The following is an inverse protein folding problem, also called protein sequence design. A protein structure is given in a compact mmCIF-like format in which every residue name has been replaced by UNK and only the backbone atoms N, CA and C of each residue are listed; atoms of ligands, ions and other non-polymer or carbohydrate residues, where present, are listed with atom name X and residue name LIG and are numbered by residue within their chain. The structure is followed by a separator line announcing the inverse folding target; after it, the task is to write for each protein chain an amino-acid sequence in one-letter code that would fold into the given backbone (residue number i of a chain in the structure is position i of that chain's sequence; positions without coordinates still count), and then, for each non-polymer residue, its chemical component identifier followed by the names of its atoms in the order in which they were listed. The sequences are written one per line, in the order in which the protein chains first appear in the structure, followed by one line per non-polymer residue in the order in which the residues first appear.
data_IF_798689219944
#
_entry.id   IF_798689219944
#
_cell.length_a   1.000
_cell.length_b   1.000
_cell.length_c   1.000
_cell.angle_alpha   90.00
_cell.angle_beta   90.00
_cell.angle_gamma   90.00
#
_symmetry.space_group_name_H-M   'P 1'
#
loop_
_entity.id
_entity.type
_entity.pdbx_description
1 polymer ?
#
# COMPACT_ATOMS: atom_id res chain seq x y z
N UNK A 1 -35.78 27.19 -46.09
CA UNK A 1 -35.06 26.47 -44.81
C UNK A 1 -33.72 26.69 -45.07
N UNK A 2 -32.61 27.78 -45.12
CA UNK A 2 -31.63 28.07 -44.94
C UNK A 2 -30.86 29.47 -44.16
N UNK A 3 -32.04 29.90 -42.98
CA UNK A 3 -31.42 30.30 -41.97
C UNK A 3 -31.21 29.56 -40.43
N UNK A 4 -31.22 28.33 -40.39
CA UNK A 4 -30.85 27.60 -39.16
C UNK A 4 -29.38 26.89 -39.55
N UNK A 5 -28.60 26.65 -40.15
CA UNK A 5 -27.64 26.44 -39.99
C UNK A 5 -26.48 27.23 -40.22
N UNK A 6 -26.66 28.41 -40.03
CA UNK A 6 -25.25 29.67 -39.73
C UNK A 6 -25.69 29.18 -38.11
N UNK A 7 -27.15 29.46 -37.88
CA UNK A 7 -26.77 29.75 -36.57
C UNK A 7 -26.22 28.59 -35.63
N UNK A 8 -26.74 27.29 -36.01
CA UNK A 8 -26.17 26.37 -35.48
C UNK A 8 -24.76 25.64 -35.55
N UNK A 9 -24.26 26.09 -36.54
CA UNK A 9 -22.53 26.31 -36.72
C UNK A 9 -21.84 27.46 -35.61
N UNK A 10 -22.40 28.65 -35.72
CA UNK A 10 -22.46 29.44 -34.52
C UNK A 10 -22.34 29.22 -32.86
N UNK A 11 -23.58 28.16 -32.96
CA UNK A 11 -24.43 28.13 -31.47
C UNK A 11 -22.69 26.99 -30.86
N UNK A 12 -22.81 26.19 -32.25
CA UNK A 12 -21.58 25.30 -31.63
C UNK A 12 -19.94 25.76 -31.89
N UNK A 13 -19.78 26.16 -32.23
CA UNK A 13 -18.57 27.33 -32.37
C UNK A 13 -18.52 27.99 -31.22
N UNK A 14 -19.31 28.83 -30.49
CA UNK A 14 -19.35 29.47 -29.17
C UNK A 14 -19.15 28.31 -27.78
N UNK A 15 -19.75 27.11 -28.10
CA UNK A 15 -20.12 26.45 -26.95
C UNK A 15 -18.92 25.53 -26.97
N UNK A 16 -18.14 25.22 -28.27
CA UNK A 16 -16.73 24.66 -28.10
C UNK A 16 -15.03 25.77 -27.14
N UNK A 17 -15.54 27.22 -27.89
CA UNK A 17 -14.68 28.02 -27.41
C UNK A 17 -14.93 28.39 -25.61
N UNK A 18 -16.58 28.18 -25.10
CA UNK A 18 -17.02 28.36 -23.66
C UNK A 18 -16.17 26.99 -23.13
N UNK A 19 -16.38 25.72 -23.75
CA UNK A 19 -15.22 24.52 -22.84
C UNK A 19 -14.06 24.65 -23.02
N UNK A 20 -13.69 25.39 -24.23
CA UNK A 20 -12.08 25.65 -23.99
C UNK A 20 -11.89 26.20 -22.51
N UNK A 21 -12.40 27.48 -22.86
CA UNK A 21 -12.09 28.78 -21.58
C UNK A 21 -12.57 27.65 -20.56
N UNK A 22 -13.37 27.02 -20.17
CA UNK A 22 -13.49 26.03 -18.50
C UNK A 22 -12.84 25.28 -18.41
N UNK A 23 -12.32 24.60 -19.76
CA UNK A 23 -11.11 23.58 -19.14
C UNK A 23 -10.02 24.50 -19.01
N UNK A 24 -9.45 25.62 -19.59
CA UNK A 24 -8.51 26.41 -19.47
C UNK A 24 -8.09 26.38 -18.13
N UNK A 25 -9.57 27.05 -17.52
CA UNK A 25 -9.46 27.55 -16.05
C UNK A 25 -9.49 26.76 -15.01
N UNK A 26 -9.94 25.67 -15.45
CA UNK A 26 -9.69 24.53 -14.65
C UNK A 26 -8.30 23.94 -14.56
N UNK A 27 -7.58 23.88 -15.41
CA UNK A 27 -6.67 23.23 -15.51
C UNK A 27 -5.02 24.27 -14.71
N UNK A 28 -5.62 25.34 -15.24
CA UNK A 28 -5.02 26.59 -14.43
C UNK A 28 -5.26 26.67 -12.96
N UNK A 29 -6.26 26.30 -12.56
CA UNK A 29 -6.89 26.58 -11.33
C UNK A 29 -5.99 24.86 -10.40
N UNK A 30 -6.34 23.61 -11.20
CA UNK A 30 -5.19 22.40 -10.91
C UNK A 30 -4.09 23.05 -11.41
N UNK A 31 -3.38 23.78 -12.18
CA UNK A 31 -1.75 24.48 -11.78
C UNK A 31 -1.54 25.11 -10.82
N UNK A 32 -2.42 26.09 -10.42
CA UNK A 32 -2.12 27.21 -9.25
C UNK A 32 -2.38 26.20 -7.86
N UNK A 33 -3.53 25.02 -8.17
CA UNK A 33 -3.68 24.04 -6.75
C UNK A 33 -2.40 23.22 -6.33
N UNK A 34 -1.43 22.76 -7.92
CA UNK A 34 -0.24 22.33 -7.71
C UNK A 34 0.56 22.71 -7.43
N UNK A 35 1.16 23.89 -7.82
CA UNK A 35 1.82 24.59 -7.15
C UNK A 35 1.92 25.59 -5.73
N UNK A 36 0.31 25.39 -5.36
CA UNK A 36 0.61 26.23 -3.17
C UNK A 36 0.51 24.44 -2.81
N UNK A 37 0.20 23.34 -3.64
CA UNK A 37 0.85 22.35 -2.72
C UNK A 37 2.16 22.05 -3.18
N UNK A 38 3.11 22.29 -3.65
CA UNK A 38 4.49 22.25 -4.16
C UNK A 38 4.75 23.29 -2.86
N UNK A 39 4.61 24.90 -3.11
CA UNK A 39 4.98 25.52 -2.22
C UNK A 39 5.03 25.04 -0.13
N UNK A 40 3.49 24.40 -0.04
CA UNK A 40 3.40 23.75 0.93
C UNK A 40 4.42 22.77 1.27
N UNK A 41 4.90 22.24 0.43
CA UNK A 41 5.97 20.95 0.75
C UNK A 41 7.23 21.32 1.20
N UNK A 42 7.42 22.39 0.30
CA UNK A 42 8.84 22.98 0.42
C UNK A 42 8.88 23.26 1.60
N UNK A 43 8.83 23.18 2.61
CA UNK A 43 9.25 23.89 4.11
C UNK A 43 10.47 23.51 4.07
N UNK A 44 11.35 22.17 3.95
CA UNK A 44 12.75 21.60 3.68
C UNK A 44 12.66 21.15 2.48
N UNK A 45 14.06 21.80 1.91
CA UNK A 45 14.41 21.32 0.39
C UNK A 45 14.97 19.57 0.73
N UNK A 46 14.35 18.78 0.74
CA UNK A 46 15.15 17.41 -0.03
C UNK A 46 15.44 16.57 -1.08
N UNK A 47 15.26 17.57 -1.96
CA UNK A 47 15.75 17.47 -3.44
C UNK A 47 16.64 16.87 -3.76
N UNK A 48 17.34 17.65 -3.13
CA UNK A 48 18.91 17.26 -3.18
C UNK A 48 19.59 16.60 -2.48
N UNK A 49 18.59 15.82 -1.94
CA UNK A 49 19.15 14.27 -1.06
C UNK A 49 18.99 13.27 -2.58
N UNK A 50 19.98 12.36 -2.24
CA UNK A 50 20.52 11.41 -3.46
C UNK A 50 19.13 10.28 -3.32
N UNK A 51 18.99 9.88 -4.43
CA UNK A 51 18.24 9.06 -4.62
C UNK A 51 18.72 7.48 -5.05
N UNK A 52 18.92 6.00 -4.41
CA UNK A 52 19.54 5.16 -5.01
C UNK A 52 19.01 5.32 -6.79
N UNK A 53 19.96 4.79 -7.51
CA UNK A 53 19.84 4.89 -8.88
C UNK A 53 18.96 4.15 -9.57
N UNK A 54 18.44 2.98 -8.72
CA UNK A 54 17.88 1.48 -9.08
C UNK A 54 16.56 2.23 -8.65
N UNK A 55 15.94 2.87 -7.74
CA UNK A 55 15.21 3.60 -7.30
C UNK A 55 14.42 5.07 -8.50
N UNK A 56 15.88 5.92 -8.73
CA UNK A 56 15.82 6.79 -9.70
C UNK A 56 14.79 6.24 -11.25
N UNK A 57 15.63 4.97 -11.36
CA UNK A 57 14.83 4.33 -12.52
C UNK A 57 13.65 3.86 -12.66
N UNK A 58 13.13 3.15 -11.59
CA UNK A 58 12.05 3.07 -11.04
C UNK A 58 11.13 4.27 -11.40
N UNK A 59 11.72 5.39 -10.96
CA UNK A 59 10.33 6.36 -10.93
C UNK A 59 10.51 6.83 -12.25
N UNK A 60 11.34 7.39 -13.06
CA UNK A 60 11.21 7.34 -14.39
C UNK A 60 10.63 6.76 -15.02
N UNK A 61 10.66 5.37 -14.81
CA UNK A 61 9.40 4.49 -15.82
C UNK A 61 8.18 4.63 -14.96
N UNK A 62 7.66 5.00 -13.85
CA UNK A 62 6.11 5.10 -13.05
C UNK A 62 5.83 6.51 -14.01
N UNK A 63 6.89 7.50 -14.14
CA UNK A 63 6.58 8.73 -14.37
C UNK A 63 6.02 8.50 -16.16
N UNK A 64 6.32 7.70 -16.72
CA UNK A 64 6.00 7.74 -18.06
C UNK A 64 4.55 6.34 -18.55
N UNK A 65 4.81 6.01 -17.88
CA UNK A 65 4.17 4.63 -17.59
C UNK A 65 2.80 4.61 -17.38
N UNK A 66 1.35 4.07 -17.99
CA UNK A 66 0.08 4.36 -17.26
C UNK A 66 0.04 3.37 -16.24
N UNK A 67 -0.23 3.36 -14.91
CA UNK A 67 -0.46 2.58 -13.95
C UNK A 67 -1.40 1.70 -14.49
N UNK A 68 -1.11 0.25 -14.17
CA UNK A 68 -2.24 -0.88 -14.75
C UNK A 68 -3.23 -0.67 -13.51
N UNK A 69 -4.10 -1.60 -13.87
CA UNK A 69 -5.20 -1.27 -13.35
C UNK A 69 -5.84 -0.29 -12.67
N UNK A 70 -5.36 1.01 -13.45
CA UNK A 70 -6.08 2.06 -12.86
C UNK A 70 -7.50 2.64 -13.34
N UNK A 71 -7.62 1.88 -14.29
CA UNK A 71 -9.09 1.75 -14.61
C UNK A 71 -10.29 0.94 -14.41
N UNK A 72 -9.58 0.41 -13.53
CA UNK A 72 -10.85 -0.57 -12.61
C UNK A 72 -11.00 -0.05 -11.38
N UNK A 73 -10.81 1.30 -11.14
CA UNK A 73 -10.63 1.32 -9.65
C UNK A 73 -12.55 2.29 -9.59
N UNK A 74 -13.19 1.91 -8.85
CA UNK A 74 -14.03 2.51 -8.78
C UNK A 74 -14.60 2.90 -7.00
N UNK A 75 -15.08 3.83 -6.96
CA UNK A 75 -15.50 4.45 -5.35
C UNK A 75 -17.00 3.74 -5.42
N UNK A 76 -17.12 2.66 -4.26
CA UNK A 76 -18.38 2.32 -3.95
C UNK A 76 -18.91 3.14 -3.05
N UNK A 77 -20.32 2.83 -3.01
CA UNK A 77 -21.24 3.03 -1.52
C UNK A 77 -20.91 2.00 -0.92
N UNK A 78 -20.35 2.01 0.68
CA UNK A 78 -20.39 0.85 1.36
C UNK A 78 -21.52 -0.16 1.59
N UNK A 79 -21.70 -0.95 1.34
CA UNK A 79 -22.49 -1.80 1.52
C UNK A 79 -22.48 -2.34 2.85
N UNK A 80 -23.70 -2.41 3.38
CA UNK A 80 -24.56 -2.28 5.10
C UNK A 80 -23.74 -3.28 5.01
N UNK A 81 -22.53 -4.13 5.69
CA UNK A 81 -21.83 -5.09 6.30
C UNK A 81 -22.56 -4.55 8.01
N UNK A 82 -22.73 -6.04 8.62
CA UNK A 82 -22.93 -5.93 9.67
C UNK A 82 -21.28 -6.16 10.32
N UNK A 83 -20.80 -4.73 11.22
CA UNK A 83 -19.21 -5.47 11.64
C UNK A 83 -19.22 -6.43 13.23
N UNK A 84 -19.02 -7.66 12.68
CA UNK A 84 -19.31 -8.67 13.54
C UNK A 84 -17.76 -8.36 14.96
N UNK A 85 -16.85 -7.72 14.58
CA UNK A 85 -15.42 -7.48 15.24
C UNK A 85 -15.35 -6.36 15.96
N UNK A 86 -15.71 -5.78 16.97
CA UNK A 86 -15.25 -4.92 17.98
C UNK A 86 -13.76 -4.89 18.22
N UNK A 87 -13.04 -4.99 17.68
CA UNK A 87 -11.27 -4.69 18.28
C UNK A 87 -11.40 -3.57 19.12
N UNK A 88 -11.10 -4.07 20.51
CA UNK A 88 -11.18 -3.74 21.71
C UNK A 88 -9.78 -3.40 21.96
N UNK A 89 -9.27 -1.90 22.18
CA UNK A 89 -7.94 -1.67 22.72
C UNK A 89 -7.42 -2.74 23.82
N UNK A 90 -6.15 -3.31 24.10
CA UNK A 90 -5.74 -4.05 25.08
C UNK A 90 -5.95 -2.93 26.57
N UNK A 91 -6.18 -3.33 27.76
CA UNK A 91 -7.00 -2.66 29.18
C UNK A 91 -5.09 -2.35 29.51
N UNK A 92 -3.99 -2.78 29.21
CA UNK A 92 -2.62 -2.53 29.93
C UNK A 92 -1.97 -1.37 28.51
N UNK A 93 -2.50 -1.11 27.54
CA UNK A 93 -1.95 -0.22 26.60
C UNK A 93 -1.52 1.36 26.97
N UNK A 94 -2.09 1.49 28.19
CA UNK A 94 -1.37 2.96 28.94
C UNK A 94 -0.23 2.65 29.64
N UNK A 95 0.41 1.78 29.67
CA UNK A 95 1.45 1.23 30.00
C UNK A 95 2.33 1.37 29.15
N UNK A 96 2.42 1.54 27.73
CA UNK A 96 3.38 1.63 26.83
C UNK A 96 3.67 2.79 26.01
N UNK A 97 3.26 4.07 26.89
CA UNK A 97 3.90 5.03 26.49
C UNK A 97 5.01 5.20 25.67
N UNK A 98 5.43 5.77 24.21
CA UNK A 98 6.29 5.67 22.89
C UNK A 98 7.87 5.66 23.47
N UNK A 99 7.62 7.09 24.20
CA UNK A 99 8.73 7.82 24.97
C UNK A 99 9.69 6.50 26.28
N UNK A 100 9.20 5.57 26.23
CA UNK A 100 9.61 4.17 26.75
C UNK A 100 10.59 3.42 25.81
N UNK A 101 9.89 3.57 24.83
CA UNK A 101 10.74 2.61 23.77
C UNK A 101 11.55 3.25 23.19
N UNK A 102 11.45 4.65 22.91
CA UNK A 102 13.21 5.77 23.11
C UNK A 102 13.73 5.42 23.35
N UNK A 103 13.30 5.55 24.98
CA UNK A 103 15.00 5.35 25.98
C UNK A 103 15.23 3.64 26.34
N UNK A 104 14.77 2.86 25.55
CA UNK A 104 15.11 1.62 25.88
C UNK A 104 15.88 0.75 23.96
N UNK A 105 15.32 1.45 23.20
CA UNK A 105 16.00 0.97 22.00
C UNK A 105 16.56 1.91 21.23
N UNK A 106 16.41 2.82 21.20
CA UNK A 106 16.83 4.09 20.62
C UNK A 106 18.53 4.00 20.90
N UNK A 107 19.71 4.24 20.09
CA UNK A 107 21.31 4.54 20.41
C UNK A 107 21.14 5.89 21.53
N UNK A 108 20.21 6.91 20.50
CA UNK A 108 20.28 8.11 21.47
C UNK A 108 18.80 8.42 21.76
N UNK A 109 18.47 8.70 23.24
CA UNK A 109 16.57 9.48 23.36
C UNK A 109 16.91 10.24 23.54
N UNK A 110 16.66 10.59 22.06
CA UNK A 110 16.19 11.85 21.29
C UNK A 110 14.61 11.14 20.51
N UNK A 111 13.90 11.98 20.65
CA UNK A 111 12.38 11.71 19.93
C UNK A 111 11.85 12.90 18.94
N UNK A 112 11.29 13.29 17.89
CA UNK A 112 11.37 14.34 17.48
C UNK A 112 11.68 14.83 15.96
N UNK A 113 10.77 15.05 14.83
CA UNK A 113 11.34 15.07 13.19
C UNK A 113 12.51 15.84 13.49
N UNK A 114 13.33 15.22 12.51
CA UNK A 114 14.82 15.60 12.12
C UNK A 114 14.47 16.24 10.50
N UNK A 115 14.99 17.08 10.22
CA UNK A 115 15.07 17.60 8.85
C UNK A 115 16.26 17.18 8.24
N UNK A 116 17.39 17.00 8.84
CA UNK A 116 19.01 16.20 8.40
C UNK A 116 18.43 15.02 8.44
N UNK A 117 19.93 14.29 7.03
CA UNK A 117 20.21 12.99 7.19
C UNK A 117 20.33 12.24 8.66
N UNK A 118 20.20 11.01 9.12
CA UNK A 118 20.83 10.22 10.13
C UNK A 118 22.43 10.21 9.53
N UNK A 119 23.26 10.76 10.71
CA UNK A 119 24.74 10.01 11.10
C UNK A 119 24.65 8.07 11.28
N UNK A 120 23.76 7.88 12.01
CA UNK A 120 23.55 6.38 12.44
C UNK A 120 22.28 6.12 12.94
N UNK A 121 21.80 4.82 12.59
CA UNK A 121 20.17 4.21 12.96
C UNK A 121 19.97 4.65 14.08
N UNK A 122 18.52 5.26 14.67
CA UNK A 122 17.99 5.45 15.56
C UNK A 122 17.90 4.14 16.72
N UNK A 123 17.37 2.61 15.96
CA UNK A 123 17.50 1.96 16.80
C UNK A 123 18.59 1.07 17.10
N UNK A 124 18.46 -0.05 17.63
CA UNK A 124 20.23 -1.27 17.46
C UNK A 124 20.36 -1.99 16.83
N UNK A 125 20.24 -1.68 14.98
CA UNK A 125 20.54 -2.10 14.30
C UNK A 125 21.68 -3.35 14.07
N UNK A 126 21.67 -4.16 13.72
CA UNK A 126 23.24 -5.06 12.69
C UNK A 126 24.09 -4.32 12.42
N UNK A 127 25.31 -4.42 12.41
CA UNK A 127 26.46 -3.83 11.97
C UNK A 127 26.12 -3.36 10.36
N UNK A 128 26.01 -4.77 9.96
CA UNK A 128 25.60 -4.86 8.22
C UNK A 128 24.46 -4.41 7.91
N UNK A 129 23.68 -3.47 8.43
CA UNK A 129 22.70 -3.19 8.12
C UNK A 129 22.21 -1.51 8.59
N UNK A 130 23.65 -0.99 9.15
CA UNK A 130 23.61 0.31 9.61
C UNK A 130 23.84 1.06 8.58
N UNK A 131 24.39 1.13 7.13
CA UNK A 131 24.47 1.61 6.24
C UNK A 131 23.05 1.70 4.98
N UNK A 132 22.20 0.79 5.31
CA UNK A 132 20.83 0.58 4.97
C UNK A 132 19.87 1.56 5.51
N UNK A 133 20.11 1.50 6.97
CA UNK A 133 19.00 1.99 7.62
C UNK A 133 19.50 3.60 7.73
N UNK A 134 20.36 4.19 7.59
CA UNK A 134 20.85 5.31 7.28
C UNK A 134 20.35 5.88 5.73
N UNK A 135 20.31 5.23 5.07
CA UNK A 135 19.68 5.53 3.58
C UNK A 135 18.26 5.04 3.71
N UNK A 136 18.09 4.47 4.18
CA UNK A 136 16.44 4.41 4.26
C UNK A 136 15.74 5.47 5.20
N UNK A 137 16.60 6.50 6.33
CA UNK A 137 15.98 8.09 6.77
C UNK A 137 16.09 8.61 5.52
N UNK A 138 16.86 8.80 4.64
CA UNK A 138 17.15 9.92 3.63
C UNK A 138 15.78 9.37 2.86
N UNK A 139 15.02 8.12 2.40
CA UNK A 139 14.16 7.54 1.70
C UNK A 139 13.00 8.38 2.14
N UNK A 140 12.83 7.89 3.39
CA UNK A 140 11.57 8.24 4.40
C UNK A 140 11.90 10.06 4.22
N UNK A 141 12.76 11.00 4.31
CA UNK A 141 12.57 12.82 4.31
C UNK A 141 12.18 12.34 2.83
N UNK A 142 12.71 11.70 1.44
CA UNK A 142 11.99 12.15 0.48
C UNK A 142 11.27 11.90 0.46
N UNK A 143 10.70 10.69 1.02
CA UNK A 143 9.11 10.18 0.15
C UNK A 143 7.95 11.44 1.10
N UNK A 144 8.18 11.83 1.95
CA UNK A 144 7.33 12.91 2.85
C UNK A 144 7.61 14.32 2.37
N UNK A 145 8.69 14.98 1.93
CA UNK A 145 9.14 16.59 1.42
C UNK A 145 9.33 16.22 0.11
N UNK A 146 9.55 15.40 -1.05
CA UNK A 146 9.57 15.62 -2.14
C UNK A 146 8.45 15.96 -2.75
N UNK A 147 7.99 17.59 -3.49
CA UNK A 147 6.81 17.98 -3.68
C UNK A 147 6.82 17.43 -5.38
N UNK A 148 7.58 16.37 -6.33
CA UNK A 148 7.51 16.30 -7.44
C UNK A 148 7.18 14.81 -7.07
N UNK A 149 6.68 14.54 -6.15
CA UNK A 149 6.53 12.78 -6.09
C UNK A 149 4.96 13.14 -6.04
N UNK A 150 4.29 12.10 -7.13
CA UNK A 150 2.83 12.12 -6.88
C UNK A 150 2.29 11.08 -7.87
N UNK A 151 1.22 10.68 -7.19
CA UNK A 151 0.43 9.27 -7.82
C UNK A 151 1.23 8.21 -8.21
N UNK A 152 1.61 7.70 -9.22
CA UNK A 152 2.49 6.93 -9.49
C UNK A 152 3.56 6.71 -8.46
N UNK A 153 4.46 7.74 -9.27
CA UNK A 153 5.85 7.55 -8.38
C UNK A 153 5.64 7.96 -7.21
N UNK A 154 4.83 8.41 -6.13
CA UNK A 154 4.83 7.93 -4.84
C UNK A 154 4.37 6.45 -4.37
N UNK A 155 3.55 6.26 -5.11
CA UNK A 155 2.87 4.91 -4.85
C UNK A 155 4.41 3.87 -4.72
N UNK A 156 5.31 4.37 -6.49
CA UNK A 156 6.42 3.91 -6.47
C UNK A 156 7.53 3.92 -5.50
N UNK A 157 8.09 5.19 -4.66
CA UNK A 157 8.36 5.48 -3.75
C UNK A 157 8.88 4.58 -2.41
N UNK A 158 7.34 4.22 -1.85
CA UNK A 158 6.41 3.91 -1.12
C UNK A 158 6.58 2.41 -1.21
N UNK A 159 6.29 1.65 -2.00
CA UNK A 159 6.63 0.28 -2.55
C UNK A 159 8.13 0.17 -2.10
N UNK A 160 9.18 0.73 -2.64
CA UNK A 160 10.87 0.56 -2.65
C UNK A 160 11.11 0.65 -0.91
N UNK A 161 10.62 1.78 -0.37
CA UNK A 161 10.83 1.44 0.97
C UNK A 161 10.16 0.51 2.03
N UNK A 162 9.16 -0.37 1.55
CA UNK A 162 8.26 -0.94 2.06
C UNK A 162 9.06 -2.69 1.48
N UNK A 163 9.67 -2.68 0.45
CA UNK A 163 10.41 -3.54 -0.05
C UNK A 163 11.66 -3.90 0.74
N UNK A 164 12.06 -2.95 1.30
CA UNK A 164 13.82 -3.04 2.26
C UNK A 164 13.41 -3.95 3.04
N UNK A 165 11.99 -3.03 3.87
CA UNK A 165 11.78 -3.79 5.25
C UNK A 165 11.08 -5.48 5.16
N UNK A 166 10.32 -5.91 4.02
CA UNK A 166 10.04 -6.66 3.49
C UNK A 166 11.58 -7.92 3.11
N UNK A 167 12.43 -7.46 2.84
CA UNK A 167 13.77 -8.00 2.10
C UNK A 167 14.68 -8.36 3.89
N UNK A 168 14.73 -7.46 4.47
CA UNK A 168 15.57 -7.51 5.47
C UNK A 168 14.66 -7.04 6.70
N UNK A 169 14.09 -8.11 7.22
CA UNK A 169 12.76 -8.19 8.98
C UNK A 169 14.05 -7.40 9.63
N UNK A 170 15.47 -7.37 9.68
CA UNK A 170 16.02 -6.75 10.80
C UNK A 170 16.16 -5.25 10.94
N UNK A 171 15.62 -4.43 9.67
CA UNK A 171 15.32 -3.01 9.66
C UNK A 171 13.55 -2.50 9.96
N UNK A 172 12.76 -3.80 9.98
CA UNK A 172 10.99 -3.78 10.15
C UNK A 172 10.92 -2.31 11.24
N UNK A 173 11.61 -2.87 12.70
CA UNK A 173 11.25 -1.48 13.62
C UNK A 173 12.17 -0.86 13.53
N UNK A 174 12.86 -0.45 12.62
CA UNK A 174 14.05 0.69 12.27
C UNK A 174 13.44 1.78 11.33
N UNK A 175 12.18 1.17 10.37
CA UNK A 175 12.03 1.70 9.36
C UNK A 175 10.30 2.27 10.28
N UNK A 176 9.92 1.48 10.79
CA UNK A 176 8.71 2.23 11.89
C UNK A 176 8.73 3.32 13.03
N UNK A 177 10.69 2.92 13.66
CA UNK A 177 10.84 3.99 14.26
C UNK A 177 10.98 5.31 13.38
N UNK A 178 11.45 5.52 12.70
CA UNK A 178 12.25 6.69 11.79
C UNK A 178 10.63 7.24 10.82
N UNK A 179 9.81 6.45 10.52
CA UNK A 179 8.24 7.06 9.96
C UNK A 179 7.63 7.61 11.36
N UNK A 180 7.70 7.05 12.50
CA UNK A 180 7.14 7.43 13.92
C UNK A 180 7.73 8.75 14.24
N UNK A 181 9.14 9.21 14.17
CA UNK A 181 9.90 10.21 14.50
C UNK A 181 9.57 11.09 13.68
N UNK A 182 9.61 11.44 12.92
CA UNK A 182 8.93 11.91 11.27
C UNK A 182 7.90 12.53 11.85
N UNK A 183 6.78 11.72 11.84
CA UNK A 183 5.26 12.32 12.03
C UNK A 183 5.00 13.19 13.22
N UNK A 184 5.64 12.68 14.48
CA UNK A 184 5.87 13.02 15.72
C UNK A 184 6.36 14.66 15.84
N UNK A 185 5.20 15.42 16.14
CA UNK A 185 4.95 17.06 16.10
C UNK A 185 5.30 17.57 15.04
N UNK A 186 5.49 17.05 13.57
CA UNK A 186 6.08 17.53 12.64
C UNK A 186 5.18 18.72 12.35
N UNK A 187 5.92 20.15 12.29
CA UNK A 187 4.99 21.30 12.32
C UNK A 187 4.12 21.08 10.77
N UNK A 188 5.28 20.63 9.30
CA UNK A 188 3.98 20.59 7.99
C UNK A 188 3.45 19.39 8.41
N UNK A 189 1.62 19.80 7.92
CA UNK A 189 0.65 19.05 8.15
C UNK A 189 0.60 18.18 6.93
N UNK A 190 1.19 18.50 5.83
CA UNK A 190 1.03 17.77 4.35
C UNK A 190 2.09 16.86 4.22
N UNK A 191 3.23 16.94 5.01
CA UNK A 191 4.69 15.96 5.40
C UNK A 191 3.99 14.66 6.20
N UNK A 192 3.78 15.14 7.24
CA UNK A 192 2.77 14.42 8.49
C UNK A 192 2.01 13.61 7.43
N UNK A 193 1.15 14.03 6.65
CA UNK A 193 -0.57 13.23 6.35
C UNK A 193 0.38 11.93 5.33
N UNK A 194 1.75 12.20 4.76
CA UNK A 194 2.42 11.61 3.55
C UNK A 194 3.50 10.34 5.04
N UNK A 195 3.67 11.01 6.09
CA UNK A 195 4.19 10.22 6.90
C UNK A 195 3.44 9.00 7.53
N UNK A 196 2.45 9.42 7.54
CA UNK A 196 0.95 8.72 8.11
C UNK A 196 0.18 7.61 7.59
N UNK A 197 0.58 8.14 6.12
CA UNK A 197 0.07 7.29 4.51
C UNK A 197 1.88 6.05 4.77
N UNK A 198 2.56 6.30 4.63
CA UNK A 198 3.52 5.38 4.54
C UNK A 198 3.57 4.09 5.78
N UNK A 199 3.52 4.91 7.50
CA UNK A 199 3.17 4.17 8.10
C UNK A 199 2.36 2.79 8.09
N UNK A 200 1.27 3.89 7.74
CA UNK A 200 0.02 2.33 7.09
C UNK A 200 0.35 1.63 6.17
N UNK A 201 0.98 2.14 5.44
CA UNK A 201 1.56 1.22 4.11
C UNK A 201 2.70 -0.32 4.76
N UNK A 202 3.40 0.28 5.87
CA UNK A 202 4.49 -0.49 6.47
C UNK A 202 3.40 -1.33 7.47
N UNK A 203 2.74 -1.04 7.88
CA UNK A 203 1.92 -2.12 9.02
C UNK A 203 1.04 -2.81 7.99
N UNK A 204 0.88 -2.61 6.93
CA UNK A 204 -0.23 -3.38 6.02
C UNK A 204 0.48 -4.15 5.55
N UNK A 205 2.05 -4.50 5.45
CA UNK A 205 2.97 -5.27 4.73
C UNK A 205 3.65 -6.06 5.96
N UNK A 206 4.29 -5.50 6.90
CA UNK A 206 4.84 -6.04 7.99
C UNK A 206 4.73 -6.10 9.59
N UNK A 207 4.86 -6.44 10.19
CA UNK A 207 3.93 -6.71 11.36
C UNK A 207 5.36 -5.72 12.50
N UNK A 208 5.01 -4.98 13.68
CA UNK A 208 5.87 -4.14 14.48
C UNK A 208 6.78 -5.68 15.04
N UNK A 209 7.95 -5.56 15.48
CA UNK A 209 8.46 -6.68 16.30
C UNK A 209 7.28 -6.79 17.84
N UNK A 210 7.32 -7.80 18.79
CA UNK A 210 6.61 -8.05 19.37
C UNK A 210 7.44 -6.82 21.23
N UNK A 211 8.45 -6.46 20.84
CA UNK A 211 9.26 -5.25 20.91
C UNK A 211 8.74 -3.93 21.08
N UNK A 212 8.06 -3.75 20.03
CA UNK A 212 7.71 -2.38 19.25
C UNK A 212 5.92 -2.13 19.30
N UNK A 213 5.29 -3.48 18.85
CA UNK A 213 4.11 -3.63 18.58
C UNK A 213 3.28 -2.86 19.88
N UNK A 214 3.16 -2.86 21.25
CA UNK A 214 2.28 -2.15 21.92
C UNK A 214 2.46 -0.81 22.45
N UNK A 215 3.79 -0.49 22.16
CA UNK A 215 4.41 1.07 21.95
C UNK A 215 3.65 1.74 20.71
N UNK A 216 3.64 1.05 19.61
CA UNK A 216 3.03 1.89 18.60
C UNK A 216 2.01 2.04 18.47
N UNK A 217 0.97 0.66 18.99
CA UNK A 217 -0.42 0.63 18.71
C UNK A 217 -0.89 1.95 19.98
N UNK A 218 0.02 2.09 21.22
CA UNK A 218 -0.56 3.34 22.02
C UNK A 218 -0.36 4.64 21.85
N UNK A 219 1.26 4.86 20.77
CA UNK A 219 1.52 5.73 19.88
C UNK A 219 0.49 6.29 18.49
N UNK A 220 -0.01 5.49 18.23
CA UNK A 220 -1.25 5.33 17.12
C UNK A 220 -2.55 5.77 17.76
N UNK A 221 -2.60 5.47 19.32
CA UNK A 221 -3.77 6.00 19.53
C UNK A 221 -3.84 7.12 19.67
N UNK A 222 -3.23 7.31 20.50
CA UNK A 222 -2.70 8.93 21.11
C UNK A 222 -2.84 10.06 20.00
N UNK A 223 -2.33 9.72 19.05
CA UNK A 223 -1.72 10.85 18.14
C UNK A 223 -1.90 10.47 16.55
N UNK A 224 -2.57 9.64 15.99
CA UNK A 224 -3.15 9.49 14.84
C UNK A 224 -3.80 10.53 14.30
N UNK A 225 -4.44 10.97 12.97
CA UNK A 225 -5.06 11.51 12.66
C UNK A 225 -6.42 10.38 12.74
N UNK A 226 -7.65 11.18 12.67
CA UNK A 226 -8.75 10.39 13.25
C UNK A 226 -9.22 8.97 12.49
N UNK A 227 -9.14 9.63 10.71
CA UNK A 227 -9.19 8.61 9.98
C UNK A 227 -8.13 7.63 9.17
N UNK A 228 -7.52 7.69 9.68
CA UNK A 228 -6.02 6.79 9.88
C UNK A 228 -5.39 5.56 11.36
N UNK A 229 -6.06 6.59 11.90
CA UNK A 229 -5.83 5.91 13.39
C UNK A 229 -7.07 4.76 13.72
N UNK A 230 -8.05 4.77 13.10
CA UNK A 230 -9.30 3.42 13.18
C UNK A 230 -8.10 1.94 12.05
N UNK A 231 -7.74 2.20 11.08
CA UNK A 231 -7.19 1.62 10.22
C UNK A 231 -5.98 0.92 10.58
N UNK A 232 -4.78 1.67 11.58
CA UNK A 232 -3.94 1.62 11.88
C UNK A 232 -4.11 0.64 12.91
N UNK A 233 -4.91 1.39 13.96
CA UNK A 233 -5.34 0.16 15.32
C UNK A 233 -5.68 -1.34 15.19
N UNK A 234 -6.63 -1.20 13.85
CA UNK A 234 -7.31 -2.74 13.66
C UNK A 234 -6.22 -3.05 12.99
N UNK A 235 -5.22 -3.25 11.91
CA UNK A 235 -4.00 -3.62 11.48
C UNK A 235 -3.37 -3.74 12.50
N UNK A 236 -3.13 -3.14 13.79
CA UNK A 236 -1.77 -3.37 14.91
C UNK A 236 -2.28 -4.94 15.32
N UNK A 237 -3.53 -4.83 15.82
CA UNK A 237 -4.03 -5.81 16.70
C UNK A 237 -4.37 -7.27 16.04
N UNK A 238 -4.45 -7.01 14.30
CA UNK A 238 -5.01 -8.13 14.21
C UNK A 238 -3.59 -8.61 13.34
N UNK A 239 -2.57 -8.16 13.50
CA UNK A 239 -0.66 -8.32 13.02
C UNK A 239 -0.63 -9.19 14.58
N UNK A 240 -0.79 -8.62 15.69
CA UNK A 240 -0.34 -9.24 17.13
C UNK A 240 -1.33 -10.58 17.32
N UNK A 241 -2.82 -10.30 16.90
CA UNK A 241 -3.27 -11.65 17.25
C UNK A 241 -2.81 -12.83 16.39
N UNK A 242 -2.52 -12.72 14.94
CA UNK A 242 -1.70 -13.27 14.17
C UNK A 242 -0.47 -14.07 14.97
N UNK A 243 0.37 -13.07 15.22
CA UNK A 243 1.61 -13.58 15.85
C UNK A 243 1.42 -14.27 17.08
N UNK A 244 0.49 -13.90 18.03
CA UNK A 244 0.29 -14.81 19.15
C UNK A 244 -0.02 -16.07 18.58
N UNK A 245 -1.18 -16.43 17.54
CA UNK A 245 -1.48 -17.69 17.53
C UNK A 245 -1.26 -18.47 16.67
N UNK A 246 0.10 -18.12 16.39
CA UNK A 246 1.30 -18.76 15.10
C UNK A 246 1.99 -20.13 16.47
N UNK A 247 1.62 -20.44 16.27
CA UNK A 247 3.03 -21.77 17.22
C UNK A 247 3.45 -22.56 16.09
N UNK A 248 4.72 -22.33 15.99
CA UNK A 248 6.03 -22.22 15.56
C UNK A 248 6.45 -21.61 13.91
N UNK A 249 7.34 -21.35 14.09
CA UNK A 249 8.17 -20.63 12.46
C UNK A 249 7.57 -18.80 12.12
N UNK A 250 8.59 -18.18 12.49
CA UNK A 250 8.05 -16.40 12.70
C UNK A 250 8.25 -16.10 11.49
N UNK A 251 8.01 -16.57 10.07
CA UNK A 251 7.96 -15.30 8.70
C UNK A 251 6.66 -15.04 8.49
N UNK A 252 5.31 -16.19 8.73
CA UNK A 252 4.27 -16.31 8.14
C UNK A 252 3.34 -14.75 8.19
N UNK A 253 3.66 -14.09 8.74
CA UNK A 253 2.63 -12.69 8.80
C UNK A 253 3.15 -11.77 8.20
N UNK A 254 4.42 -11.57 7.64
CA UNK A 254 4.59 -10.79 6.86
C UNK A 254 3.88 -10.77 5.31
N UNK A 255 3.46 -10.22 4.35
CA UNK A 255 3.97 -10.20 2.95
C UNK A 255 4.99 -10.45 2.27
N UNK A 256 4.29 -10.79 0.97
CA UNK A 256 5.72 -11.17 -0.16
C UNK A 256 5.79 -10.06 -0.87
N UNK A 257 4.85 -9.28 -1.42
CA UNK A 257 5.08 -8.36 -2.30
C UNK A 257 4.44 -6.71 -1.27
N UNK A 258 4.93 -5.55 -1.64
CA UNK A 258 4.28 -4.03 -1.28
C UNK A 258 3.39 -4.01 -1.71
N UNK A 259 2.52 -3.10 -1.37
CA UNK A 259 0.95 -2.05 -1.33
C UNK A 259 0.64 -2.42 -3.10
N UNK A 260 -0.53 -3.06 -3.72
CA UNK A 260 -0.87 -2.99 -4.94
C UNK A 260 -1.48 -1.49 -4.66
N UNK A 261 -2.15 -0.89 -6.11
CA UNK A 261 -2.82 0.42 -6.13
C UNK A 261 -4.08 0.91 -5.83
N UNK A 262 -4.91 -0.34 -5.71
CA UNK A 262 -6.03 -0.67 -4.89
C UNK A 262 -5.55 -0.12 -3.05
N UNK A 263 -4.81 -0.96 -2.73
CA UNK A 263 -4.57 -0.62 -1.14
C UNK A 263 -3.78 0.58 -1.34
N UNK A 264 -2.87 1.45 -1.92
CA UNK A 264 -2.47 2.88 -2.04
C UNK A 264 -3.56 3.37 -2.05
N UNK A 265 -4.88 3.88 -2.81
CA UNK A 265 -5.68 4.21 -2.99
C UNK A 265 -6.64 4.43 -2.05
N UNK A 266 -7.04 3.14 -1.77
CA UNK A 266 -7.93 2.69 -0.22
C UNK A 266 -7.09 3.74 1.25
N UNK A 267 -5.84 3.48 1.38
CA UNK A 267 -5.43 4.03 2.44
C UNK A 267 -5.12 5.18 2.02
N UNK A 268 -4.94 6.12 1.38
CA UNK A 268 -5.50 7.63 0.88
C UNK A 268 -6.95 8.25 1.49
N UNK A 269 -7.79 7.35 1.06
CA UNK A 269 -9.11 7.71 0.75
C UNK A 269 -9.60 7.41 2.25
N UNK A 270 -8.48 6.59 3.24
CA UNK A 270 -9.07 6.14 4.36
C UNK A 270 -10.46 5.16 3.84
N UNK A 271 -10.67 4.25 3.38
CA UNK A 271 -11.91 3.79 2.88
C UNK A 271 -11.13 2.30 2.70
N UNK A 272 -12.13 1.40 2.97
CA UNK A 272 -12.72 0.06 2.70
C UNK A 272 -12.25 -0.28 1.70
N UNK A 273 -11.71 -1.54 0.98
CA UNK A 273 -11.44 -2.22 -0.07
C UNK A 273 -12.11 -3.23 -0.18
N UNK A 274 -12.56 -3.28 -1.71
CA UNK A 274 -13.46 -4.64 -1.61
C UNK A 274 -12.87 -4.96 -3.50
N UNK A 275 -12.32 -6.08 -3.42
CA UNK A 275 -12.05 -7.09 -5.12
C UNK A 275 -13.64 -7.44 -5.48
N UNK A 276 -14.11 -7.05 -6.92
CA UNK A 276 -14.81 -7.83 -7.37
C UNK A 276 -14.37 -9.45 -7.83
N UNK A 277 -15.03 -9.98 -7.81
CA UNK A 277 -14.95 -11.82 -8.27
C UNK A 277 -14.65 -12.26 -9.80
N UNK A 278 -14.73 -11.39 -10.42
CA UNK A 278 -14.74 -11.85 -11.77
C UNK A 278 -13.74 -12.52 -12.55
N UNK A 279 -12.29 -11.93 -12.08
CA UNK A 279 -11.24 -12.57 -12.39
C UNK A 279 -10.94 -13.44 -11.06
N UNK A 280 -11.55 -13.44 -10.03
CA UNK A 280 -11.07 -14.99 -9.11
C UNK A 280 -12.21 -16.19 -9.35
N UNK A 281 -11.65 -17.09 -9.47
CA UNK A 281 -12.67 -18.08 -9.71
C UNK A 281 -12.34 -19.26 -8.09
N UNK A 282 -13.47 -19.64 -7.76
CA UNK A 282 -13.43 -20.73 -6.82
C UNK A 282 -13.75 -21.98 -7.30
N UNK A 283 -12.55 -22.85 -7.33
CA UNK A 283 -12.27 -23.99 -8.20
C UNK A 283 -12.75 -24.96 -6.77
N UNK A 284 -14.26 -25.60 -6.73
CA UNK A 284 -14.48 -27.23 -6.43
C UNK A 284 -13.99 -27.99 -6.24
N UNK A 285 -13.09 -28.69 -5.77
CA UNK A 285 -12.83 -30.15 -6.18
C UNK A 285 -13.76 -31.03 -5.77
N UNK A 286 -14.70 -31.02 -5.46
CA UNK A 286 -15.50 -31.74 -5.21
C UNK A 286 -15.81 -32.74 -3.84
N UNK A 287 -15.01 -32.20 -2.88
CA UNK A 287 -15.13 -32.57 -1.72
C UNK A 287 -16.71 -32.67 -0.88
N UNK A 288 -17.21 -32.88 0.24
CA UNK A 288 -18.07 -33.03 1.06
C UNK A 288 -18.37 -31.38 1.58
N UNK A 289 -16.84 -30.98 1.77
CA UNK A 289 -17.01 -29.66 2.85
C UNK A 289 -16.51 -28.25 1.70
N UNK A 290 -17.44 -27.56 1.87
CA UNK A 290 -16.84 -26.20 1.27
C UNK A 290 -15.94 -25.58 1.84
N UNK A 291 -15.33 -25.90 2.61
CA UNK A 291 -13.88 -25.11 3.31
C UNK A 291 -12.47 -26.24 2.86
N UNK A 292 -12.81 -27.19 2.36
CA UNK A 292 -11.66 -28.01 1.84
C UNK A 292 -11.81 -28.52 0.32
N UNK A 293 -10.77 -27.81 -0.63
CA UNK A 293 -10.85 -28.13 -1.61
C UNK A 293 -11.29 -26.91 -2.39
N UNK A 294 -11.28 -26.13 -2.02
CA UNK A 294 -11.63 -24.23 -2.86
C UNK A 294 -10.49 -23.84 -2.86
N UNK A 295 -10.07 -23.51 -3.43
CA UNK A 295 -8.73 -22.18 -4.18
C UNK A 295 -9.04 -21.18 -4.79
N UNK A 296 -8.67 -20.04 -4.75
CA UNK A 296 -8.76 -19.24 -5.31
C UNK A 296 -7.61 -18.75 -6.50
N UNK A 297 -8.75 -18.61 -7.43
CA UNK A 297 -7.63 -18.60 -8.94
C UNK A 297 -7.76 -17.58 -9.50
N UNK A 298 -6.64 -16.66 -10.00
CA UNK A 298 -7.08 -15.05 -10.90
C UNK A 298 -6.51 -15.45 -12.20
N UNK A 299 -7.28 -15.24 -12.67
CA UNK A 299 -7.27 -15.38 -14.49
C UNK A 299 -7.08 -13.74 -14.87
N UNK A 300 -6.14 -13.92 -15.50
CA UNK A 300 -5.75 -12.68 -16.23
C UNK A 300 -4.90 -12.52 -17.50
N UNK A 301 -5.45 -12.14 -19.09
CA UNK A 301 -4.91 -12.57 -20.52
C UNK A 301 -4.83 -13.96 -20.54
N UNK A 302 -5.34 -14.84 -20.12
CA UNK A 302 -5.42 -16.02 -20.54
C UNK A 302 -4.39 -17.26 -19.70
N UNK A 303 -3.84 -16.60 -18.64
CA UNK A 303 -3.09 -17.33 -17.64
C UNK A 303 -3.74 -17.39 -16.28
N UNK A 304 -3.32 -18.53 -15.59
CA UNK A 304 -4.35 -18.99 -13.91
C UNK A 304 -2.87 -18.66 -13.39
N UNK A 305 -3.15 -18.50 -12.05
CA UNK A 305 -2.60 -18.04 -11.17
C UNK A 305 -3.09 -18.98 -9.65
N UNK A 306 -2.87 -20.30 -9.21
CA UNK A 306 -3.95 -20.93 -8.19
C UNK A 306 -3.39 -20.32 -6.67
N UNK A 307 -3.76 -19.39 -5.68
CA UNK A 307 -3.20 -18.89 -4.49
C UNK A 307 -2.97 -20.48 -3.33
N UNK A 308 -1.84 -20.77 -2.60
CA UNK A 308 -2.49 -21.75 -1.37
C UNK A 308 -3.27 -20.79 -0.35
N UNK A 309 -3.62 -21.64 0.42
CA UNK A 309 -4.69 -20.93 1.40
C UNK A 309 -3.89 -20.04 2.46
N UNK A 310 -2.93 -19.77 2.31
CA UNK A 310 -2.25 -19.20 3.66
C UNK A 310 -1.91 -17.63 2.45
N UNK A 311 -1.97 -17.25 1.40
CA UNK A 311 -1.29 -16.56 0.78
C UNK A 311 -2.39 -15.12 0.93
N UNK A 312 -1.37 -13.94 0.47
CA UNK A 312 -2.07 -12.86 0.42
C UNK A 312 -2.70 -12.09 -0.87
N UNK A 313 -4.19 -12.45 -0.83
CA UNK A 313 -4.60 -12.60 -2.55
C UNK A 313 -4.36 -11.13 -3.20
N UNK A 314 -3.73 -9.71 -2.39
CA UNK A 314 -3.15 -8.74 -3.17
C UNK A 314 -1.36 -8.74 -3.45
N UNK A 315 -1.09 -10.19 -2.75
CA UNK A 315 0.68 -9.77 -3.25
C UNK A 315 0.51 -10.39 -5.01
N UNK A 316 -0.49 -11.29 -5.40
CA UNK A 316 -0.76 -11.12 -6.57
C UNK A 316 -0.92 -9.99 -7.54
N UNK A 317 -2.11 -9.28 -7.24
CA UNK A 317 -2.28 -7.90 -7.31
C UNK A 317 -0.81 -6.63 -7.50
N UNK A 318 -0.44 -7.14 -6.81
CA UNK A 318 1.07 -6.35 -6.51
C UNK A 318 2.23 -6.61 -7.12
N UNK A 319 2.33 -8.30 -7.46
CA UNK A 319 3.25 -8.50 -8.57
C UNK A 319 3.27 -8.05 -9.95
N UNK A 320 1.67 -8.39 -10.30
CA UNK A 320 1.35 -7.66 -11.95
C UNK A 320 1.80 -6.06 -11.59
N UNK A 321 1.54 -5.39 -10.82
CA UNK A 321 1.54 -3.81 -10.69
C UNK A 321 2.79 -3.34 -10.94
N UNK A 322 3.81 -4.27 -10.29
CA UNK A 322 5.51 -3.76 -9.44
C UNK A 322 6.29 -3.83 -11.64
N UNK A 323 6.91 -2.88 -11.75
CA UNK A 323 8.09 -3.70 -13.09
C UNK A 323 8.85 -4.75 -13.01
N UNK A 324 8.98 -5.27 -14.01
CA UNK A 324 9.84 -6.22 -13.59
C UNK A 324 11.44 -6.13 -13.18
N UNK A 325 11.97 -5.16 -13.35
CA UNK A 325 13.27 -4.58 -12.41
C UNK A 325 12.87 -4.48 -11.21
N UNK A 326 11.79 -4.32 -10.38
CA UNK A 326 11.62 -3.79 -8.92
C UNK A 326 12.23 -5.19 -8.50
N UNK A 327 13.11 -4.62 -6.95
CA UNK A 327 13.61 -5.44 -6.10
C UNK A 327 12.88 -6.72 -5.67
N UNK A 328 12.40 -7.39 -6.20
CA UNK A 328 11.42 -8.45 -5.24
C UNK A 328 11.92 -9.69 -4.88
N UNK A 329 11.72 -9.99 -3.51
CA UNK A 329 11.69 -11.39 -3.13
C UNK A 329 11.02 -12.33 -4.00
N UNK A 330 11.53 -13.66 -5.12
CA UNK A 330 11.50 -14.79 -5.56
C UNK A 330 9.91 -15.28 -4.48
N UNK A 331 8.58 -15.44 -4.52
CA UNK A 331 8.54 -16.34 -4.45
C UNK A 331 8.24 -17.76 -4.82
N UNK A 332 8.22 -18.84 -3.81
CA UNK A 332 7.57 -20.17 -4.84
C UNK A 332 6.41 -20.45 -5.28
N UNK A 333 5.26 -19.43 -4.86
CA UNK A 333 3.92 -19.95 -4.71
C UNK A 333 3.58 -18.74 -5.70
N UNK A 334 3.68 -17.81 -5.46
CA UNK A 334 3.20 -16.64 -6.65
C UNK A 334 4.64 -16.87 -7.75
N UNK A 335 3.37 -17.91 -8.67
CA UNK A 335 3.94 -18.06 -10.26
C UNK A 335 3.99 -16.79 -10.67
N UNK A 336 5.08 -15.68 -11.05
CA UNK A 336 4.88 -15.08 -11.77
C UNK A 336 5.08 -15.01 -13.31
N UNK A 337 4.99 -14.11 -13.95
CA UNK A 337 4.82 -14.11 -15.93
C UNK A 337 5.76 -14.24 -16.32
N UNK A 338 7.13 -14.26 -15.99
CA UNK A 338 9.18 -14.27 -16.09
C UNK A 338 9.24 -15.34 -16.73
N UNK A 339 8.60 -16.73 -16.77
CA UNK A 339 9.14 -18.18 -16.66
C UNK A 339 7.99 -18.70 -17.27
N UNK A 340 7.05 -18.90 -19.09
CA UNK A 340 6.33 -19.69 -19.59
C UNK A 340 6.99 -21.11 -19.10
N UNK A 341 8.14 -21.33 -18.59
CA UNK A 341 8.57 -22.98 -18.59
C UNK A 341 8.51 -23.18 -17.15
N UNK A 342 8.43 -22.59 -16.00
CA UNK A 342 7.71 -22.66 -14.58
C UNK A 342 6.36 -23.19 -14.53
N UNK A 343 5.38 -22.46 -15.58
CA UNK A 343 3.85 -22.85 -15.57
C UNK A 343 4.39 -24.47 -15.24
N UNK A 344 3.34 -24.78 -14.17
CA UNK A 344 3.27 -25.85 -14.25
C UNK A 344 2.82 -26.69 -15.63
N UNK A 345 3.29 -27.66 -16.30
CA UNK A 345 2.66 -28.33 -17.55
C UNK A 345 1.38 -29.18 -16.54
N UNK A 346 0.65 -28.28 -17.28
CA UNK A 346 -1.09 -29.20 -17.44
C UNK A 346 -1.22 -30.70 -16.39
N UNK A 347 -1.27 -30.11 -14.97
CA UNK A 347 -1.60 -31.99 -14.35
C UNK A 347 -3.15 -31.86 -15.05
N UNK A 348 -2.93 -33.08 -16.11
CA UNK A 348 -4.37 -33.24 -16.85
C UNK A 348 -5.36 -32.93 -15.86
N UNK A 349 -6.19 -31.69 -16.28
CA UNK A 349 -7.56 -31.53 -16.22
C UNK A 349 -8.06 -31.93 -17.71
N UNK A 350 -7.94 -33.23 -17.99
CA UNK A 350 -9.45 -33.08 -18.92
C UNK A 350 -10.49 -32.88 -18.53
N UNK A 351 -11.39 -31.81 -18.26
CA UNK A 351 -12.39 -31.08 -18.25
C UNK A 351 -13.40 -32.23 -18.90
N UNK A 352 -13.83 -33.37 -17.82
CA UNK A 352 -15.34 -34.28 -17.78
C UNK A 352 -15.93 -33.47 -18.37
N UNK A 353 -16.63 -33.18 -19.98
CA UNK A 353 -18.01 -32.93 -20.39
C UNK A 353 -19.11 -33.43 -19.66
N UNK A 354 -19.65 -32.62 -18.26
CA UNK A 354 -20.75 -33.23 -17.89
C UNK A 354 -20.61 -32.63 -16.38
N UNK A 355 -20.03 -31.67 -15.41
CA UNK A 355 -20.06 -31.04 -14.18
C UNK A 355 -20.76 -29.55 -14.50
N UNK A 356 -21.95 -29.35 -14.44
CA UNK A 356 -22.32 -28.69 -14.42
C UNK A 356 -21.65 -27.25 -13.90
N UNK A 357 -21.91 -26.24 -14.43
CA UNK A 357 -21.66 -24.43 -14.23
C UNK A 357 -22.86 -24.19 -13.29
N UNK A 358 -22.85 -24.62 -11.75
CA UNK A 358 -24.12 -23.89 -11.32
C UNK A 358 -23.30 -22.11 -11.14
N UNK A 359 -24.09 -21.18 -11.64
CA UNK A 359 -24.06 -19.30 -11.50
C UNK A 359 -25.38 -20.04 -10.01
N UNK A 360 -24.84 -19.35 -9.10
CA UNK A 360 -26.27 -19.20 -8.08
C UNK A 360 -26.82 -17.93 -8.35
N UNK A 361 -27.67 -18.18 -9.01
CA UNK A 361 -28.53 -17.12 -9.02
C UNK A 361 -29.93 -17.55 -7.63
N UNK A 362 -29.38 -16.93 -6.24
CA UNK A 362 -30.12 -16.65 -5.50
C UNK A 362 -29.69 -16.30 -4.42
N UNK A 363 -30.63 -15.26 -3.80
CA UNK A 363 -30.52 -14.41 -2.66
C UNK A 363 -30.18 -15.39 -1.36
N UNK A 364 -29.00 -15.39 -0.83
CA UNK A 364 -28.92 -15.83 0.81
C UNK A 364 -28.62 -14.47 1.21
N UNK A 365 -30.01 -13.90 1.90
CA UNK A 365 -29.76 -13.48 3.21
C UNK A 365 -29.02 -13.75 4.55
N UNK A 366 -27.75 -13.04 4.81
CA UNK A 366 -27.08 -12.79 5.60
C UNK A 366 -26.39 -11.75 6.03
#
# INVERSE_FOLDING_TARGET
MYVNRKQYIKFFSVARIQMQFVARRKAEEERRKRETELTKREVVNVTHLVIPAELGALLQAAGVRRELHSDCLALLQAPHIQEEAQLTLPLDINNYPFYRYVQIYFREPKFGMLTAPLESPLTRVEEDLRGEAVALFVMVLRFMGDPHLNGAQENMFGNYIIQRGLSSPGLQDEILAQVVNQVWRNVNLENAERGWLLLLACVCSFAPSPKMDKYLLKFVSDHAPAGCQALLQHRLIQGNQKTQLGSGSAPDTARTYPLALLEWTANRKKANMVLHPVKLVWCYRGVSDWWRGSSILMKEHGQWVELAGHDYVMDLVSDLELPPDFPKQKSYFVISTDDPARVRATAGLSVPHGAGVETPGETIDL
#
